data_IF_153586352294
#
_entry.id   IF_153586352294
#
_cell.length_a   1.000
_cell.length_b   1.000
_cell.length_c   1.000
_cell.angle_alpha   90.00
_cell.angle_beta   90.00
_cell.angle_gamma   90.00
#
_symmetry.space_group_name_H-M   'P 1'
#
loop_
_entity.id
_entity.type
_entity.pdbx_description
1 polymer ?
#
# COMPACT_ATOMS: atom_id res chain seq x y z
N UNK A 1 4.03 36.33 29.49
CA UNK A 1 3.01 36.55 28.39
C UNK A 1 2.71 34.78 28.31
N UNK A 2 1.66 34.62 28.63
CA UNK A 2 1.49 32.67 28.14
C UNK A 2 0.77 32.68 27.00
N UNK A 3 1.33 31.02 26.81
CA UNK A 3 1.28 30.53 25.83
C UNK A 3 -0.20 29.74 24.91
N UNK A 4 -0.87 30.16 23.79
CA UNK A 4 -2.24 29.17 23.88
C UNK A 4 -2.23 28.31 23.13
N UNK A 5 -2.09 27.03 23.78
CA UNK A 5 -2.12 25.75 23.25
C UNK A 5 -3.25 25.30 23.90
N UNK A 6 -4.73 26.05 23.95
CA UNK A 6 -5.82 24.95 24.05
C UNK A 6 -7.09 25.92 23.40
N UNK A 7 -7.43 24.15 22.62
CA UNK A 7 -9.15 24.39 22.28
C UNK A 7 -8.96 23.29 21.01
N UNK A 8 -8.42 21.99 21.19
CA UNK A 8 -9.02 20.88 20.18
C UNK A 8 -10.49 20.62 20.77
N UNK A 9 -11.34 20.11 19.83
CA UNK A 9 -12.74 19.36 20.08
C UNK A 9 -13.39 19.57 20.51
N UNK A 10 -14.22 19.86 19.66
CA UNK A 10 -15.92 20.15 19.55
C UNK A 10 -16.19 18.62 18.29
N UNK A 11 -16.36 18.29 18.98
CA UNK A 11 -16.66 16.60 18.44
C UNK A 11 -18.08 16.67 17.62
N UNK A 12 -18.43 16.00 16.32
CA UNK A 12 -19.11 15.42 15.59
C UNK A 12 -20.62 15.68 16.47
N UNK A 13 -21.90 16.21 15.81
CA UNK A 13 -23.01 15.70 15.38
C UNK A 13 -24.26 14.88 16.00
N UNK A 14 -24.91 15.46 17.00
CA UNK A 14 -26.71 15.31 17.04
C UNK A 14 -27.10 16.33 16.30
N UNK A 15 -27.74 16.02 15.29
CA UNK A 15 -29.13 15.40 15.13
C UNK A 15 -30.09 15.68 16.00
N UNK A 16 -31.17 16.25 15.45
CA UNK A 16 -32.85 16.34 15.00
C UNK A 16 -33.47 17.41 14.95
N UNK A 17 -34.35 16.82 14.44
CA UNK A 17 -36.00 17.33 14.24
C UNK A 17 -36.43 18.85 14.14
N UNK A 18 -36.40 19.28 13.38
CA UNK A 18 -37.78 20.84 13.20
C UNK A 18 -38.00 20.38 11.86
N UNK A 19 -39.37 19.57 11.98
CA UNK A 19 -40.15 19.22 10.22
C UNK A 19 -40.97 20.56 10.82
N UNK A 20 -41.04 21.72 9.50
CA UNK A 20 -42.28 22.22 9.02
C UNK A 20 -41.50 23.73 8.44
N UNK A 21 -41.97 23.63 7.38
CA UNK A 21 -43.89 24.20 6.63
C UNK A 21 -43.48 24.17 5.02
N UNK A 22 -44.70 23.27 4.93
CA UNK A 22 -44.73 23.11 3.21
C UNK A 22 -45.52 24.78 2.68
N UNK A 23 -45.48 25.73 2.01
CA UNK A 23 -46.33 26.31 1.35
C UNK A 23 -45.32 26.70 -0.28
N UNK A 24 -45.59 26.06 -1.26
CA UNK A 24 -46.44 26.47 -2.62
C UNK A 24 -45.77 28.21 -3.02
N UNK A 25 -44.84 27.44 -4.10
CA UNK A 25 -45.71 28.12 -5.34
C UNK A 25 -44.56 28.08 -7.08
N UNK A 26 -45.61 27.79 -7.63
CA UNK A 26 -45.00 27.04 -9.06
C UNK A 26 -43.96 27.83 -9.42
N UNK A 27 -43.18 27.75 -10.33
CA UNK A 27 -43.25 28.05 -11.92
C UNK A 27 -41.45 27.65 -12.43
N UNK A 28 -41.78 26.62 -13.80
CA UNK A 28 -40.91 26.65 -14.87
C UNK A 28 -39.29 26.27 -14.52
N UNK A 29 -39.19 25.35 -15.16
CA UNK A 29 -37.92 24.93 -15.45
C UNK A 29 -37.31 23.21 -15.58
N UNK A 30 -37.06 22.69 -17.01
CA UNK A 30 -36.85 20.95 -17.28
C UNK A 30 -35.35 20.53 -16.27
N UNK A 31 -35.61 19.43 -16.33
CA UNK A 31 -35.12 18.70 -15.27
C UNK A 31 -33.51 18.21 -15.91
N UNK A 32 -32.28 19.30 -15.18
CA UNK A 32 -31.12 19.05 -15.40
C UNK A 32 -30.79 17.49 -14.40
N UNK A 33 -29.75 16.25 -14.61
CA UNK A 33 -29.58 15.33 -13.20
C UNK A 33 -28.14 16.04 -13.49
N UNK A 34 -27.84 16.02 -11.84
CA UNK A 34 -26.36 15.68 -11.23
C UNK A 34 -25.47 16.21 -11.91
N UNK A 35 -24.70 17.90 -10.88
CA UNK A 35 -23.18 17.88 -10.75
C UNK A 35 -23.60 17.52 -8.99
N UNK A 36 -23.34 16.60 -8.80
CA UNK A 36 -22.45 16.46 -7.05
C UNK A 36 -21.37 17.52 -7.12
N UNK A 37 -21.12 18.52 -6.72
CA UNK A 37 -20.05 19.07 -6.02
C UNK A 37 -18.85 18.20 -5.87
N UNK A 38 -17.87 17.52 -6.18
CA UNK A 38 -16.95 16.76 -5.64
C UNK A 38 -16.82 17.14 -4.00
N UNK A 39 -17.20 16.31 -3.12
CA UNK A 39 -16.60 16.29 -1.78
C UNK A 39 -15.04 16.86 -1.83
N UNK A 40 -14.97 17.80 -1.06
CA UNK A 40 -13.63 18.67 -0.67
C UNK A 40 -13.15 17.51 -0.03
N UNK A 41 -12.55 16.46 -0.86
CA UNK A 41 -11.27 15.17 -0.16
C UNK A 41 -10.32 15.95 0.41
N UNK A 42 -10.18 15.62 1.95
CA UNK A 42 -8.55 15.52 2.70
C UNK A 42 -8.00 14.45 1.71
N UNK A 43 -7.13 15.35 0.93
CA UNK A 43 -6.41 13.78 0.08
C UNK A 43 -5.06 13.88 0.31
N UNK A 44 -4.81 14.99 0.63
CA UNK A 44 -2.92 15.60 1.07
C UNK A 44 -2.35 14.44 1.98
N UNK A 45 -2.89 13.46 2.67
CA UNK A 45 -2.22 12.18 3.36
C UNK A 45 -2.14 11.49 1.96
N UNK A 46 -3.46 10.59 1.39
CA UNK A 46 -3.20 9.43 0.53
C UNK A 46 -2.48 10.05 -0.98
N UNK A 47 -2.35 11.11 -1.36
CA UNK A 47 -1.88 10.91 -2.31
C UNK A 47 -0.61 11.40 -2.35
N UNK A 48 0.14 11.95 -0.58
CA UNK A 48 1.94 11.88 -0.37
C UNK A 48 2.05 10.27 -0.13
N UNK A 49 1.14 9.10 0.54
CA UNK A 49 1.76 7.72 0.60
C UNK A 49 1.72 7.79 -0.95
N UNK A 50 0.75 7.37 -1.85
CA UNK A 50 0.51 6.64 -2.94
C UNK A 50 1.91 6.91 -4.37
N UNK A 51 2.31 8.11 -3.91
CA UNK A 51 3.62 9.12 -4.26
C UNK A 51 4.13 8.08 -3.68
N UNK A 52 4.87 8.14 -2.48
CA UNK A 52 5.87 7.39 -1.72
C UNK A 52 5.74 6.39 -2.08
N UNK A 53 4.58 5.25 -2.50
CA UNK A 53 5.33 3.89 -3.10
C UNK A 53 5.14 3.80 -4.41
N UNK A 54 4.53 4.86 -4.87
CA UNK A 54 5.15 4.78 -6.71
C UNK A 54 6.81 5.24 -6.97
N UNK A 55 7.33 6.17 -5.94
CA UNK A 55 8.75 6.39 -5.82
C UNK A 55 9.50 5.35 -5.95
N UNK A 56 9.17 4.46 -4.83
CA UNK A 56 9.52 3.12 -4.21
C UNK A 56 9.57 2.05 -4.73
N UNK A 57 8.44 1.96 -5.74
CA UNK A 57 8.28 0.61 -6.99
C UNK A 57 9.48 1.12 -8.19
N UNK A 58 9.53 2.52 -8.21
CA UNK A 58 10.05 2.81 -9.72
C UNK A 58 11.20 2.76 -9.42
N UNK A 59 12.25 2.86 -8.29
CA UNK A 59 13.59 2.75 -7.62
C UNK A 59 13.75 1.04 -7.75
N UNK A 60 13.00 1.02 -7.18
CA UNK A 60 13.04 -1.10 -6.83
C UNK A 60 13.32 -1.87 -8.05
N UNK A 61 11.93 -1.59 -9.00
CA UNK A 61 12.73 -1.88 -10.30
C UNK A 61 13.44 -1.66 -11.00
N UNK A 62 14.41 -0.07 -11.02
CA UNK A 62 15.67 0.32 -11.47
C UNK A 62 16.72 -0.72 -11.10
N UNK A 63 16.80 -0.85 -9.76
CA UNK A 63 17.74 -1.72 -8.80
C UNK A 63 17.51 -2.95 -9.26
N UNK A 64 16.45 -3.77 -9.63
CA UNK A 64 16.47 -4.98 -10.28
C UNK A 64 17.07 -5.65 -11.48
N UNK A 65 16.54 -4.29 -12.02
CA UNK A 65 17.07 -4.90 -13.63
C UNK A 65 18.51 -4.58 -13.59
N UNK A 66 19.08 -3.17 -12.87
CA UNK A 66 20.46 -3.35 -12.88
C UNK A 66 21.01 -3.97 -12.02
N UNK A 67 20.50 -5.65 -11.13
CA UNK A 67 21.11 -6.53 -10.35
C UNK A 67 21.66 -6.02 -9.02
N UNK A 68 20.98 -4.96 -8.76
CA UNK A 68 21.26 -4.58 -7.26
C UNK A 68 20.54 -4.80 -6.10
N UNK A 69 20.22 -5.62 -5.79
CA UNK A 69 19.64 -6.88 -4.90
C UNK A 69 19.12 -6.03 -3.48
N UNK A 70 20.60 -5.63 -3.11
CA UNK A 70 20.97 -5.89 -1.89
C UNK A 70 20.41 -3.96 -1.35
N UNK A 71 21.00 -2.99 -2.61
CA UNK A 71 19.97 -1.85 -2.53
C UNK A 71 18.58 -1.78 -2.29
N UNK A 72 17.89 -2.50 -3.52
CA UNK A 72 16.47 -2.54 -3.38
C UNK A 72 15.77 -3.29 -2.32
N UNK A 73 16.59 -4.20 -1.64
CA UNK A 73 15.94 -4.59 -0.30
C UNK A 73 16.15 -3.73 0.63
N UNK A 74 17.45 -2.77 1.01
CA UNK A 74 17.49 -1.70 1.52
C UNK A 74 16.32 -0.62 1.37
N UNK A 75 16.08 -0.12 -0.05
CA UNK A 75 15.20 0.73 0.02
C UNK A 75 13.35 0.56 0.55
N UNK A 76 13.72 -0.71 0.56
CA UNK A 76 11.82 -1.34 0.60
C UNK A 76 11.76 -1.49 2.06
N UNK A 77 13.15 -1.83 2.92
CA UNK A 77 13.30 -2.25 4.21
C UNK A 77 12.94 -0.81 4.89
N UNK A 78 13.80 0.14 4.55
CA UNK A 78 13.80 1.81 5.04
C UNK A 78 11.82 2.14 4.91
N UNK A 79 11.32 1.76 3.76
CA UNK A 79 10.02 2.36 3.02
C UNK A 79 8.69 1.47 4.69
N UNK A 80 9.32 0.02 5.08
CA UNK A 80 8.33 -0.91 5.55
C UNK A 80 9.18 -0.56 6.76
N UNK A 81 10.03 0.15 7.32
CA UNK A 81 9.96 0.60 8.37
C UNK A 81 9.58 2.20 8.97
N UNK A 82 9.32 2.74 7.79
CA UNK A 82 8.60 4.60 8.29
C UNK A 82 7.15 4.07 8.03
N UNK A 83 7.01 2.93 6.80
CA UNK A 83 5.23 2.80 7.20
C UNK A 83 4.89 0.97 7.23
N UNK A 84 4.99 0.59 8.19
CA UNK A 84 4.98 -0.36 8.77
C UNK A 84 3.39 -1.44 8.30
N UNK A 85 2.64 -0.34 8.83
CA UNK A 85 1.28 -0.76 8.33
C UNK A 85 0.48 -0.61 7.02
N UNK A 86 1.45 0.07 5.98
CA UNK A 86 1.04 0.40 4.66
C UNK A 86 1.10 -1.35 4.13
N UNK A 87 -0.09 -0.97 3.46
CA UNK A 87 -0.77 -2.73 2.84
C UNK A 87 0.00 -2.25 1.53
N UNK A 88 0.39 -0.93 0.87
CA UNK A 88 0.93 -1.10 -0.39
C UNK A 88 2.68 -1.50 -0.17
N UNK A 89 3.18 -0.96 1.01
CA UNK A 89 4.65 -0.93 1.18
C UNK A 89 4.95 -2.41 1.71
N UNK A 90 4.06 -3.56 2.08
CA UNK A 90 4.10 -4.50 2.42
C UNK A 90 4.17 -5.39 0.93
N UNK A 91 3.66 -4.82 0.31
CA UNK A 91 3.19 -5.51 -1.23
C UNK A 91 4.61 -5.30 -2.35
N UNK A 92 4.66 -4.39 -1.92
CA UNK A 92 6.03 -4.08 -2.53
C UNK A 92 7.77 -4.58 -1.97
N UNK A 93 7.74 -4.71 -1.01
CA UNK A 93 8.14 -5.60 -0.34
C UNK A 93 8.43 -7.08 -0.67
N UNK A 94 7.26 -7.60 -0.53
CA UNK A 94 6.74 -8.96 -0.75
C UNK A 94 7.33 -9.18 -2.29
N UNK A 95 6.71 -8.47 -2.90
CA UNK A 95 7.03 -8.37 -4.71
C UNK A 95 8.55 -8.57 -4.98
N UNK A 96 9.30 -7.37 -4.24
CA UNK A 96 10.32 -7.19 -4.53
C UNK A 96 11.08 -8.56 -4.07
N UNK A 97 10.72 -9.30 -2.93
CA UNK A 97 11.55 -10.81 -2.49
C UNK A 97 11.07 -11.63 -3.36
N UNK A 98 10.15 -11.66 -3.43
CA UNK A 98 9.90 -13.20 -4.92
C UNK A 98 10.11 -12.77 -5.94
N UNK A 99 10.62 -11.36 -6.73
CA UNK A 99 11.43 -10.98 -7.68
C UNK A 99 12.92 -11.81 -7.79
N UNK A 100 13.56 -11.46 -6.10
CA UNK A 100 14.64 -11.53 -6.11
C UNK A 100 15.02 -13.61 -6.06
N UNK A 101 14.12 -13.75 -5.42
CA UNK A 101 14.01 -15.15 -5.44
C UNK A 101 13.79 -15.87 -6.61
N UNK A 102 13.02 -15.60 -7.38
CA UNK A 102 13.43 -16.28 -9.45
C UNK A 102 13.83 -16.27 -9.72
N UNK A 103 14.91 -14.92 -9.36
CA UNK A 103 16.47 -14.87 -10.05
C UNK A 103 17.24 -15.57 -9.77
N UNK A 104 17.81 -15.60 -8.25
CA UNK A 104 18.38 -16.86 -7.60
C UNK A 104 18.09 -18.23 -7.88
N UNK A 105 16.70 -18.43 -8.22
CA UNK A 105 15.87 -19.74 -9.12
C UNK A 105 16.68 -20.52 -10.25
N UNK A 106 16.50 -19.14 -11.33
CA UNK A 106 16.79 -19.17 -12.67
C UNK A 106 18.63 -19.79 -12.57
N UNK A 107 19.53 -19.11 -11.27
CA UNK A 107 20.80 -19.39 -11.21
C UNK A 107 20.76 -20.36 -9.98
N UNK A 108 19.66 -21.57 -9.79
CA UNK A 108 19.83 -22.73 -9.40
C UNK A 108 20.47 -22.42 -7.57
N UNK A 109 20.54 -21.03 -7.15
CA UNK A 109 20.73 -20.68 -5.83
C UNK A 109 19.47 -20.84 -4.85
N UNK A 110 19.84 -22.24 -4.87
CA UNK A 110 18.28 -22.61 -3.84
C UNK A 110 17.91 -22.30 -2.05
N UNK A 111 20.07 -21.63 -1.66
CA UNK A 111 19.70 -21.23 -0.19
C UNK A 111 18.99 -19.68 -0.18
N UNK A 112 19.67 -19.10 -1.03
CA UNK A 112 19.26 -17.71 -1.42
C UNK A 112 18.19 -17.77 -2.03
N UNK A 113 17.52 -17.99 -2.49
CA UNK A 113 16.14 -18.31 -3.46
C UNK A 113 15.20 -18.48 -1.72
N UNK A 114 15.11 -19.47 -1.39
CA UNK A 114 14.56 -19.53 -0.18
C UNK A 114 14.79 -18.19 1.05
N UNK A 115 16.00 -17.85 1.13
CA UNK A 115 15.92 -16.82 2.02
C UNK A 115 15.10 -15.36 1.50
N UNK A 116 15.28 -15.53 0.75
CA UNK A 116 14.54 -14.04 0.37
C UNK A 116 12.31 -14.60 0.36
N UNK A 117 12.85 -15.80 -0.28
CA UNK A 117 11.14 -16.49 0.23
C UNK A 117 10.22 -15.79 1.60
N UNK A 118 11.85 -16.68 2.79
CA UNK A 118 11.17 -16.21 4.24
C UNK A 118 11.05 -14.95 4.65
N UNK A 119 12.25 -13.88 3.84
CA UNK A 119 11.46 -12.69 4.22
C UNK A 119 10.24 -12.07 3.61
N UNK A 120 9.84 -12.80 2.57
CA UNK A 120 8.29 -12.34 2.04
C UNK A 120 7.20 -12.74 2.87
N UNK A 121 7.65 -14.35 3.42
CA UNK A 121 6.26 -15.07 4.03
C UNK A 121 6.30 -14.33 5.60
N UNK A 122 7.27 -13.43 6.30
CA UNK A 122 7.94 -12.89 6.94
C UNK A 122 6.45 -11.53 7.38
N UNK A 123 6.20 -11.29 6.15
CA UNK A 123 5.44 -10.06 6.23
C UNK A 123 4.06 -10.56 5.62
N UNK A 124 3.68 -11.71 4.48
CA UNK A 124 3.12 -11.66 4.59
C UNK A 124 2.75 -13.38 4.25
N UNK A 125 2.21 -14.20 5.43
CA UNK A 125 2.39 -15.40 5.46
C UNK A 125 2.07 -16.06 4.81
N UNK A 126 0.52 -15.65 3.62
CA UNK A 126 -0.42 -16.07 3.42
C UNK A 126 0.28 -15.92 1.37
N UNK A 127 0.89 -15.53 1.15
CA UNK A 127 1.74 -15.27 -0.07
C UNK A 127 2.08 -16.55 -0.77
N UNK A 128 0.65 -16.93 -1.86
CA UNK A 128 0.27 -17.95 -2.69
C UNK A 128 1.87 -17.89 -3.70
N UNK A 129 2.15 -17.27 -4.21
CA UNK A 129 3.62 -17.35 -4.84
C UNK A 129 4.54 -17.15 -3.96
N UNK A 130 4.85 -17.16 -3.11
CA UNK A 130 5.95 -17.59 -2.10
C UNK A 130 6.01 -19.37 -1.44
N UNK A 131 4.99 -19.57 -0.88
CA UNK A 131 4.41 -21.07 -0.75
C UNK A 131 5.00 -21.72 -1.84
N UNK A 132 4.57 -21.38 -3.07
CA UNK A 132 4.70 -21.86 -4.22
C UNK A 132 6.15 -22.43 -4.72
N UNK A 133 6.99 -21.36 -4.61
CA UNK A 133 7.88 -21.00 -4.91
C UNK A 133 9.15 -22.37 -3.74
N UNK A 134 8.73 -22.46 -2.44
CA UNK A 134 9.34 -22.59 -1.35
C UNK A 134 9.29 -24.33 -1.76
N UNK A 135 8.18 -24.64 -2.11
CA UNK A 135 7.67 -26.00 -2.56
C UNK A 135 8.46 -26.60 -3.60
N UNK A 136 8.20 -25.43 -4.58
CA UNK A 136 9.47 -26.18 -5.86
C UNK A 136 10.81 -26.11 -5.21
N UNK A 137 11.43 -25.47 -4.58
CA UNK A 137 12.72 -25.57 -3.88
C UNK A 137 13.10 -26.91 -3.33
N UNK A 138 12.02 -27.20 -2.45
CA UNK A 138 12.12 -28.34 -1.65
C UNK A 138 11.91 -30.03 -1.99
N UNK A 139 11.07 -29.34 -3.61
CA UNK A 139 11.27 -30.89 -4.71
C UNK A 139 12.22 -31.00 -5.12
N UNK A 140 13.37 -29.92 -5.86
CA UNK A 140 14.38 -29.95 -6.48
C UNK A 140 15.75 -30.40 -5.76
N UNK A 141 15.71 -29.59 -4.28
CA UNK A 141 16.55 -30.61 -2.95
C UNK A 141 16.36 -31.82 -2.58
N UNK A 142 15.25 -32.49 -3.20
CA UNK A 142 15.20 -33.87 -2.68
C UNK A 142 15.52 -34.70 -4.01
N UNK A 143 15.53 -34.14 -4.93
CA UNK A 143 15.63 -34.78 -6.67
C UNK A 143 17.63 -34.92 -6.84
N UNK A 144 18.16 -34.16 -6.10
CA UNK A 144 19.81 -33.62 -6.26
C UNK A 144 20.07 -34.81 -5.37
#
# INVERSE_FOLDING_TARGET
MPNPEHRRRLRRSRRSALSALIALLCVAGPPQPASAAPPKQQRHGADSEESAVRRLRSRVRRLLKEKRFEDAVRAAQVALRDAPDSAAVRREFVDLHLSIARSWLAEERFDDAATALDAALKVEPKETDALRLRQSIEAARRAA
#
